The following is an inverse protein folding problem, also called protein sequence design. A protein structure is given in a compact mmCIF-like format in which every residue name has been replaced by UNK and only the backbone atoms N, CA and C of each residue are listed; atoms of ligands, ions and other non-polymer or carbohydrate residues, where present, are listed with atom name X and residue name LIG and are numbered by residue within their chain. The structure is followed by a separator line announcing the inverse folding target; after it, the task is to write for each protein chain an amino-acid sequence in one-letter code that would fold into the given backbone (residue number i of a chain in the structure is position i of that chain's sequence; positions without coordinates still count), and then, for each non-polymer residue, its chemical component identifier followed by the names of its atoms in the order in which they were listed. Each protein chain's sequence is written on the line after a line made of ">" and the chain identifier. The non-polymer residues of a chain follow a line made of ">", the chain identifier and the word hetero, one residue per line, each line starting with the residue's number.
data_IF_339142197242
#
_entry.id   IF_339142197242
#
_cell.length_a   1.000
_cell.length_b   1.000
_cell.length_c   1.000
_cell.angle_alpha   90.00
_cell.angle_beta   90.00
_cell.angle_gamma   90.00
#
_symmetry.space_group_name_H-M   'P 1'
#
loop_
_entity.id
_entity.type
_entity.pdbx_description
1 polymer ?
#
# COMPACT_ATOMS: atom_id res chain seq x y z
N UNK A 1 -3.48 -9.38 8.69
CA UNK A 1 -3.63 -9.05 7.17
C UNK A 1 -4.21 -10.52 6.33
N UNK A 2 -3.71 -11.81 6.76
CA UNK A 2 -3.49 -12.44 6.11
C UNK A 2 -5.71 -13.07 5.60
N UNK A 3 -6.50 -12.61 6.72
CA UNK A 3 -7.53 -12.82 6.24
C UNK A 3 -8.06 -11.84 5.35
N UNK A 4 -7.80 -10.68 5.50
CA UNK A 4 -8.03 -9.22 4.41
C UNK A 4 -7.90 -9.84 3.07
N UNK A 5 -6.00 -10.51 2.75
CA UNK A 5 -5.73 -10.70 2.08
C UNK A 5 -6.35 -11.60 1.06
N UNK A 6 -6.93 -12.78 1.54
CA UNK A 6 -7.64 -13.73 1.32
C UNK A 6 -9.22 -13.75 0.70
N UNK A 7 -9.78 -12.36 1.45
CA UNK A 7 -11.61 -11.84 1.45
C UNK A 7 -10.81 -11.08 -0.19
N UNK A 8 -9.76 -9.99 -0.10
CA UNK A 8 -9.33 -9.68 -1.50
C UNK A 8 -9.35 -10.28 -2.36
N UNK A 9 -8.63 -11.53 -2.31
CA UNK A 9 -8.40 -12.58 -3.29
C UNK A 9 -9.59 -12.93 -4.00
N UNK A 10 -10.55 -13.38 -2.94
CA UNK A 10 -11.81 -14.00 -3.42
C UNK A 10 -12.79 -13.47 -4.04
N UNK A 11 -12.83 -11.85 -3.82
CA UNK A 11 -13.55 -10.97 -4.22
C UNK A 11 -13.09 -10.61 -5.80
N UNK A 12 -11.42 -10.61 -5.95
CA UNK A 12 -11.06 -9.87 -7.03
C UNK A 12 -11.74 -11.47 -7.93
N UNK A 13 -11.27 -12.64 -7.74
CA UNK A 13 -11.77 -13.49 -8.25
C UNK A 13 -13.35 -14.01 -8.46
N UNK A 14 -14.23 -13.52 -7.54
CA UNK A 14 -15.74 -13.25 -8.44
C UNK A 14 -16.30 -12.50 -9.05
N UNK A 15 -15.34 -11.24 -9.09
CA UNK A 15 -15.17 -10.43 -9.99
C UNK A 15 -14.78 -10.38 -11.40
N UNK A 16 -13.99 -11.55 -11.66
CA UNK A 16 -13.30 -11.63 -12.99
C UNK A 16 -12.05 -10.41 -12.62
N UNK A 17 -11.62 -10.04 -12.24
CA UNK A 17 -10.26 -9.32 -11.88
C UNK A 17 -8.92 -9.57 -11.33
N UNK A 18 -8.58 -11.12 -11.56
CA UNK A 18 -7.62 -11.66 -10.88
C UNK A 18 -6.17 -11.28 -11.42
N UNK A 19 -6.35 -10.49 -12.40
CA UNK A 19 -5.14 -9.68 -13.26
C UNK A 19 -4.82 -8.52 -12.64
N UNK A 20 -5.37 -8.39 -11.66
CA UNK A 20 -4.99 -7.13 -10.60
C UNK A 20 -4.11 -7.66 -9.61
N UNK A 21 -3.97 -8.52 -9.46
CA UNK A 21 -2.79 -9.44 -8.42
C UNK A 21 -1.71 -9.92 -9.28
N UNK A 22 -0.21 -9.21 -9.06
CA UNK A 22 0.93 -9.44 -9.64
C UNK A 22 1.33 -10.69 -8.84
N UNK A 23 2.57 -11.29 -9.81
CA UNK A 23 2.85 -12.02 -9.06
C UNK A 23 3.78 -11.48 -7.68
N UNK A 24 3.78 -12.52 -6.46
CA UNK A 24 3.96 -11.98 -5.37
C UNK A 24 5.75 -12.01 -5.14
N UNK A 25 6.33 -10.87 -4.38
CA UNK A 25 7.40 -10.98 -4.06
C UNK A 25 8.05 -11.75 -2.65
N UNK A 26 8.77 -12.39 -2.89
CA UNK A 26 9.66 -13.48 -2.06
C UNK A 26 10.27 -12.65 -1.01
N UNK A 27 10.34 -13.20 0.35
CA UNK A 27 10.65 -12.91 1.71
C UNK A 27 12.19 -12.34 1.62
N UNK A 28 12.84 -13.34 0.39
CA UNK A 28 14.44 -13.30 0.30
C UNK A 28 14.79 -11.95 -0.72
N UNK A 29 13.54 -11.30 -1.72
CA UNK A 29 13.90 -10.20 -2.49
C UNK A 29 13.18 -9.17 -1.19
N UNK A 30 11.95 -9.00 -0.79
CA UNK A 30 12.04 -8.54 0.19
C UNK A 30 13.15 -7.95 1.06
N UNK A 31 13.91 -8.82 1.96
CA UNK A 31 14.80 -8.82 3.01
C UNK A 31 16.09 -8.24 2.08
N UNK A 32 16.31 -8.39 0.94
CA UNK A 32 18.05 -7.73 0.30
C UNK A 32 17.58 -6.47 -0.12
N UNK A 33 16.12 -5.74 -0.18
CA UNK A 33 15.96 -4.85 -0.36
C UNK A 33 16.20 -3.59 0.59
N UNK A 34 15.35 -4.52 1.88
CA UNK A 34 15.97 -3.76 3.18
C UNK A 34 16.83 -3.16 3.26
N UNK A 35 17.99 -4.84 2.88
CA UNK A 35 19.44 -4.76 3.77
C UNK A 35 20.40 -3.66 2.72
N UNK A 36 19.79 -3.76 0.78
CA UNK A 36 20.26 -2.82 0.40
C UNK A 36 20.19 -0.89 0.42
N UNK A 37 18.56 -1.01 1.26
CA UNK A 37 18.53 0.47 1.62
C UNK A 37 18.32 0.88 2.50
N UNK A 38 19.10 -0.08 3.80
CA UNK A 38 19.50 0.18 4.73
C UNK A 38 17.84 0.70 5.65
N UNK A 39 16.55 0.05 5.32
CA UNK A 39 15.34 0.68 5.99
C UNK A 39 14.79 -0.48 5.92
N UNK A 40 13.43 -0.33 6.98
CA UNK A 40 12.12 -1.74 7.43
C UNK A 40 11.23 -1.38 6.08
N UNK A 41 10.77 -2.11 5.56
CA UNK A 41 9.55 -2.13 5.14
C UNK A 41 8.02 -2.41 6.07
N UNK A 42 7.12 -1.67 6.45
CA UNK A 42 6.37 -1.64 7.07
C UNK A 42 5.94 -3.40 6.84
N UNK A 43 5.52 -3.83 8.51
CA UNK A 43 4.68 -5.46 8.17
C UNK A 43 3.53 -6.02 7.07
N UNK A 44 2.70 -4.58 7.54
CA UNK A 44 1.16 -4.71 6.80
C UNK A 44 1.25 -4.48 4.72
N UNK A 45 2.72 -4.04 4.84
CA UNK A 45 2.54 -3.84 3.54
C UNK A 45 4.76 -5.01 2.77
N UNK A 46 4.92 -5.50 3.64
CA UNK A 46 5.68 -6.72 3.24
C UNK A 46 4.96 -7.95 3.59
N UNK A 47 3.33 -8.48 4.05
CA UNK A 47 2.49 -9.12 4.08
C UNK A 47 2.00 -9.04 2.70
N UNK A 48 1.26 -7.72 2.12
CA UNK A 48 0.85 -7.08 0.87
C UNK A 48 1.50 -7.85 -0.04
N UNK A 49 3.32 -7.51 -0.18
CA UNK A 49 3.86 -7.39 -1.72
C UNK A 49 3.92 -9.15 -1.57
N UNK A 50 3.89 -10.21 -0.75
CA UNK A 50 3.84 -11.57 -0.71
C UNK A 50 2.58 -11.91 -0.93
N UNK A 51 1.54 -11.28 -1.37
CA UNK A 51 0.68 -11.47 -1.44
C UNK A 51 0.46 -10.79 -3.25
N UNK A 52 0.79 -9.99 -3.39
CA UNK A 52 1.09 -9.03 -4.84
C UNK A 52 1.97 -8.31 -4.79
N UNK A 53 2.85 -8.21 -5.57
CA UNK A 53 4.01 -7.24 -5.57
C UNK A 53 3.80 -5.65 -6.72
N UNK A 54 2.74 -5.13 -5.67
CA UNK A 54 2.23 -3.80 -6.12
C UNK A 54 0.68 -3.82 -6.67
N UNK A 55 0.38 -3.40 -6.35
CA UNK A 55 -1.80 -3.02 -6.47
C UNK A 55 -1.98 -1.81 -7.18
N UNK A 56 -2.99 -1.61 -7.88
CA UNK A 56 -3.86 -0.34 -8.08
C UNK A 56 -5.20 -1.03 -8.38
N UNK A 57 -6.03 -0.03 -7.94
CA UNK A 57 -7.59 -0.72 -7.78
C UNK A 57 -8.27 0.62 -7.93
N UNK A 58 -10.04 1.05 -8.68
CA UNK A 58 -10.59 1.84 -8.97
C UNK A 58 -9.90 3.27 -9.18
N UNK A 59 -9.34 2.92 -10.64
CA UNK A 59 -8.42 4.16 -11.18
C UNK A 59 -7.25 4.89 -10.11
N UNK A 60 -6.79 4.02 -9.27
CA UNK A 60 -6.26 4.50 -8.65
C UNK A 60 -6.19 4.86 -7.39
N UNK A 61 -7.68 4.67 -7.02
CA UNK A 61 -8.52 4.96 -5.44
C UNK A 61 -6.91 4.32 -4.19
N UNK A 62 -6.75 3.17 -4.42
CA UNK A 62 -5.39 2.72 -3.74
C UNK A 62 -4.59 2.32 -4.51
N UNK A 63 -3.21 2.47 -4.76
CA UNK A 63 -1.89 2.09 -5.58
C UNK A 63 -1.10 1.44 -4.22
N UNK A 64 -0.54 0.05 -3.68
CA UNK A 64 0.46 0.19 -3.07
C UNK A 64 1.46 0.02 -4.45
N UNK A 65 2.53 0.46 -4.04
CA UNK A 65 4.10 0.16 -4.96
C UNK A 65 4.41 -1.23 -5.21
N UNK A 66 5.00 -1.63 -6.68
CA UNK A 66 5.65 -2.62 -6.40
C UNK A 66 7.20 -2.73 -5.60
N UNK A 67 7.69 -3.57 -5.08
CA UNK A 67 9.09 -3.68 -4.77
C UNK A 67 10.20 -2.77 -5.17
N UNK A 68 10.60 -2.47 -6.42
CA UNK A 68 11.03 -1.70 -7.22
C UNK A 68 10.67 -0.10 -7.51
N UNK A 69 9.47 0.02 -7.09
CA UNK A 69 9.41 1.39 -7.08
C UNK A 69 9.48 1.98 -5.34
N UNK A 70 9.10 1.43 -4.76
CA UNK A 70 9.58 1.88 -2.93
C UNK A 70 11.23 2.17 -2.79
N UNK A 71 10.99 3.88 -2.34
CA UNK A 71 11.95 4.39 -2.42
C UNK A 71 12.05 5.65 -1.06
N UNK A 72 13.15 5.56 -0.70
CA UNK A 72 13.08 6.90 0.50
C UNK A 72 12.61 8.38 -0.05
N UNK A 73 11.59 8.93 0.54
CA UNK A 73 11.40 10.46 0.10
C UNK A 73 12.73 11.18 0.66
N UNK A 74 12.27 12.31 -0.32
CA UNK A 74 13.23 12.98 -0.81
C UNK A 74 12.74 14.55 -0.88
N UNK A 75 13.33 15.59 0.12
CA UNK A 75 12.69 17.04 0.07
C UNK A 75 10.98 16.85 0.03
N UNK A 76 10.46 16.37 0.66
CA UNK A 76 9.22 15.94 0.87
C UNK A 76 8.75 17.35 1.83
N UNK A 77 7.70 18.20 1.77
CA UNK A 77 7.67 19.73 2.63
C UNK A 77 6.87 19.19 4.08
N UNK A 78 5.95 17.73 3.85
CA UNK A 78 5.14 17.32 5.26
C UNK A 78 6.07 15.64 5.68
N UNK A 79 6.97 15.34 5.43
CA UNK A 79 7.62 14.27 5.41
C UNK A 79 9.06 14.19 5.71
N UNK A 80 9.83 13.48 6.97
CA UNK A 80 11.01 13.90 6.82
C UNK A 80 11.97 13.08 6.09
N UNK A 81 12.51 13.47 5.52
CA UNK A 81 13.78 12.53 4.82
C UNK A 81 14.18 11.38 5.43
N UNK A 82 14.08 10.38 4.26
CA UNK A 82 14.77 9.05 4.00
C UNK A 82 13.20 7.96 4.60
N UNK A 83 11.97 8.69 5.67
CA UNK A 83 11.12 8.07 4.97
C UNK A 83 10.48 7.13 4.07
N UNK A 84 10.11 6.38 4.06
CA UNK A 84 9.04 5.59 3.09
C UNK A 84 8.51 5.76 1.93
N UNK A 85 8.44 6.10 1.00
CA UNK A 85 7.07 6.03 0.24
C UNK A 85 6.72 4.73 -0.82
N UNK A 86 5.59 4.47 -0.26
CA UNK A 86 4.60 2.95 -0.52
C UNK A 86 3.64 2.91 -1.18
N UNK A 87 2.82 4.10 -1.38
CA UNK A 87 2.08 3.84 -2.38
C UNK A 87 1.13 5.25 -2.55
N UNK A 88 0.03 5.57 -2.86
CA UNK A 88 -1.39 6.27 -2.90
C UNK A 88 -2.37 6.00 -2.74
N UNK A 89 -3.25 6.99 -2.01
CA UNK A 89 -4.49 7.09 -2.18
C UNK A 89 -4.95 7.89 -2.59
N UNK A 90 -6.03 7.70 -3.71
CA UNK A 90 -6.64 8.77 -4.65
C UNK A 90 -8.02 9.37 -3.75
N UNK A 91 -8.17 10.64 -3.56
CA UNK A 91 -8.96 11.54 -2.74
C UNK A 91 -8.54 13.06 -2.77
N UNK A 92 -7.31 12.90 -2.26
CA UNK A 92 -6.61 13.72 -1.73
C UNK A 92 -5.39 14.10 -2.23
N UNK A 93 -4.93 13.64 -2.94
CA UNK A 93 -3.54 14.00 -3.05
C UNK A 93 -2.31 13.00 -2.24
N UNK A 94 -2.69 12.32 -1.21
CA UNK A 94 -2.27 11.48 -0.07
C UNK A 94 -1.64 10.36 -0.53
N UNK A 95 -0.20 9.94 0.32
CA UNK A 95 0.89 9.04 -0.23
C UNK A 95 0.86 8.36 0.80
N UNK A 96 0.85 7.10 0.84
CA UNK A 96 1.35 6.13 1.90
C UNK A 96 2.43 6.31 2.20
N UNK A 97 2.97 6.69 3.19
CA UNK A 97 4.75 6.67 3.93
C UNK A 97 4.80 6.06 5.18
N UNK A 98 6.25 5.33 5.32
CA UNK A 98 6.43 5.07 6.85
C UNK A 98 7.58 5.36 7.38
N UNK A 99 7.31 5.33 8.65
CA UNK A 99 8.65 6.03 9.43
C UNK A 99 9.83 4.79 9.73
N UNK A 100 10.95 4.75 10.29
CA UNK A 100 12.20 4.15 10.57
C UNK A 100 11.62 3.45 11.50
N UNK A 101 10.66 2.79 12.19
CA UNK A 101 9.67 1.73 12.82
C UNK A 101 8.50 0.97 12.30
N UNK A 102 8.65 1.52 10.66
CA UNK A 102 7.94 0.52 10.32
C UNK A 102 6.37 0.91 10.65
N UNK A 103 6.06 2.42 10.97
CA UNK A 103 4.60 2.62 11.39
C UNK A 103 4.17 3.46 9.82
N UNK A 104 3.15 3.10 9.26
CA UNK A 104 2.26 3.36 8.51
C UNK A 104 1.54 4.98 8.34
N UNK A 105 1.19 6.00 7.35
CA UNK A 105 0.87 7.31 7.28
C UNK A 105 0.36 7.39 6.30
N UNK A 106 -0.92 8.97 6.12
CA UNK A 106 -0.94 9.59 5.15
C UNK A 106 -0.27 10.54 4.92
N UNK A 107 0.42 11.01 3.90
CA UNK A 107 0.74 12.25 4.05
C UNK A 107 0.50 13.27 2.73
N UNK A 108 0.33 14.23 2.41
CA UNK A 108 -0.04 15.40 1.35
C UNK A 108 1.79 15.70 1.55
N UNK A 109 1.60 15.39 -0.46
CA UNK A 109 3.56 16.52 -0.40
C UNK A 109 3.46 17.56 -0.26
N UNK A 110 2.49 18.48 -0.99
CA UNK A 110 1.93 19.71 -0.70
C UNK A 110 1.73 20.85 0.59
N UNK A 111 1.46 19.78 1.48
CA UNK A 111 1.00 20.65 2.45
C UNK A 111 1.93 19.94 4.26
N UNK A 112 2.66 21.28 4.06
CA UNK A 112 3.48 20.89 5.21
C UNK A 112 3.49 21.02 6.70
N UNK A 113 1.70 21.92 6.65
CA UNK A 113 1.65 21.75 7.79
C UNK A 113 0.17 20.96 8.63
N UNK A 114 -0.28 20.10 7.45
CA UNK A 114 -1.20 18.93 7.62
C UNK A 114 -0.49 18.27 8.41
N UNK A 115 -0.99 17.36 9.39
CA UNK A 115 -0.54 16.37 10.57
C UNK A 115 -0.53 14.76 9.95
N UNK A 116 0.30 14.48 9.51
CA UNK A 116 0.09 12.60 9.32
C UNK A 116 -0.77 12.47 10.13
N UNK A 117 -1.40 11.31 9.24
CA UNK A 117 -2.43 10.80 9.81
C UNK A 117 -2.12 9.31 9.99
N UNK A 118 -1.82 8.67 10.53
CA UNK A 118 -1.77 7.41 11.16
C UNK A 118 -2.66 7.04 10.52
N UNK A 119 -2.45 5.30 9.97
CA UNK A 119 -2.94 4.52 8.54
C UNK A 119 -2.63 3.34 9.21
N UNK A 120 -3.67 2.50 8.39
CA UNK A 120 -4.01 1.05 8.64
C UNK A 120 -3.98 0.50 7.01
N UNK A 121 -3.38 -0.10 6.59
CA UNK A 121 -3.64 -0.51 4.54
C UNK A 121 -5.10 -1.94 5.13
N UNK A 122 -4.48 -2.88 6.07
CA UNK A 122 -5.60 -3.55 6.04
C UNK A 122 -7.01 -3.07 6.68
N UNK A 123 -7.51 -1.70 7.35
CA UNK A 123 -8.77 -1.25 7.36
C UNK A 123 -9.51 -0.45 6.38
N UNK A 124 -8.34 -0.07 5.29
CA UNK A 124 -8.82 0.97 4.17
C UNK A 124 -8.90 -0.38 3.08
N UNK A 125 -8.75 -0.95 2.99
CA UNK A 125 -8.92 -2.52 2.06
C UNK A 125 -10.34 -2.69 2.54
N UNK A 126 -10.81 -2.97 3.91
CA UNK A 126 -12.09 -3.88 4.64
C UNK A 126 -13.29 -3.11 4.33
N UNK A 127 -12.74 -1.07 4.43
CA UNK A 127 -13.62 -0.07 4.94
C UNK A 127 -14.12 0.14 3.74
N UNK A 128 -13.23 0.69 2.71
CA UNK A 128 -13.40 1.09 1.21
C UNK A 128 -13.22 -0.09 0.34
N UNK A 129 -12.28 -0.42 0.03
CA UNK A 129 -11.44 -1.26 -1.35
C UNK A 129 -12.83 -2.28 -1.29
N UNK A 130 -12.77 -3.25 -0.63
CA UNK A 130 -14.17 -4.56 -0.60
C UNK A 130 -15.79 -3.78 -0.62
N UNK A 131 -16.16 -3.02 0.19
CA UNK A 131 -17.43 -2.37 -0.68
C UNK A 131 -17.51 -1.88 -2.10
N UNK A 132 -16.07 -1.47 -2.64
CA UNK A 132 -16.33 -0.75 -3.89
C UNK A 132 -15.96 -1.89 -4.97
N UNK A 133 -15.52 -3.25 -4.56
CA UNK A 133 -15.32 -4.34 -5.49
C UNK A 133 -17.00 -4.93 -5.29
N UNK A 134 -17.66 -4.93 -4.20
CA UNK A 134 -19.34 -5.46 -4.11
C UNK A 134 -20.18 -4.42 -4.90
N UNK A 135 -19.97 -3.36 -4.28
CA UNK A 135 -20.69 -2.21 -5.47
C UNK A 135 -20.57 -2.26 -6.90
N UNK A 136 -19.25 -2.00 -7.20
CA UNK A 136 -19.35 -2.44 -8.83
C UNK A 136 -19.29 -3.56 -9.80
N UNK A 137 -19.07 -4.60 -8.56
CA UNK A 137 -19.40 -6.06 -9.91
C UNK A 137 -20.56 -6.93 -9.09
N UNK A 138 -21.23 -6.13 -8.27
CA UNK A 138 -22.18 -7.12 -7.63
C UNK A 138 -22.07 -8.40 -6.81
N UNK A 139 -20.99 -8.72 -5.86
CA UNK A 139 -20.41 -9.73 -5.56
C UNK A 139 -20.57 -9.78 -3.80
N UNK A 140 -20.62 -10.70 -3.10
CA UNK A 140 -20.85 -10.85 -1.57
C UNK A 140 -20.02 -11.86 -1.24
#
# INVERSE_FOLDING_TARGET
>A
MKETLERLRYLLEAAGRTALINEPASAEEIAEWEKAHSALIPQEIKEFLQFSNGFEYGWGAVVVFPLNKIRPVKNWDSVPDNWLELGSIIGDGAYMVSDENGELYLADHNHRDDPLAKFSLKEWLEESIFISIEEEYGVE
#
